data_IF_789769256302
#
_entry.id   IF_789769256302
#
_cell.length_a   1.000
_cell.length_b   1.000
_cell.length_c   1.000
_cell.angle_alpha   90.00
_cell.angle_beta   90.00
_cell.angle_gamma   90.00
#
_symmetry.space_group_name_H-M   'P 1'
#
loop_
_entity.id
_entity.type
_entity.pdbx_description
1 polymer ?
#
# COMPACT_ATOMS: atom_id res chain seq x y z
N UNK A 1 -43.08 75.23 63.78
CA UNK A 1 -42.44 73.71 64.18
C UNK A 1 -42.61 73.30 65.88
N UNK A 2 -43.32 72.37 65.82
CA UNK A 2 -43.68 72.02 67.16
C UNK A 2 -42.42 71.16 67.69
N UNK A 3 -41.46 71.29 68.74
CA UNK A 3 -40.31 70.50 69.59
C UNK A 3 -40.92 69.16 68.63
N UNK A 4 -41.72 68.45 69.06
CA UNK A 4 -41.98 66.81 68.62
C UNK A 4 -41.42 66.77 67.33
N UNK A 5 -42.02 68.02 66.12
CA UNK A 5 -41.61 67.73 64.87
C UNK A 5 -39.76 67.48 64.73
N UNK A 6 -39.16 68.23 65.33
CA UNK A 6 -37.86 68.75 65.16
C UNK A 6 -37.21 67.12 65.71
N UNK A 7 -37.46 66.72 66.73
CA UNK A 7 -37.11 65.38 67.22
C UNK A 7 -37.16 64.17 66.29
N UNK A 8 -38.37 64.36 65.77
CA UNK A 8 -39.00 63.37 64.55
C UNK A 8 -38.09 63.22 63.54
N UNK A 9 -37.25 64.53 63.18
CA UNK A 9 -37.15 64.67 62.04
C UNK A 9 -35.32 64.23 62.54
N UNK A 10 -34.83 64.44 63.82
CA UNK A 10 -33.82 64.12 64.08
C UNK A 10 -33.64 62.28 64.33
N UNK A 11 -34.57 61.79 64.30
CA UNK A 11 -34.40 60.50 65.02
C UNK A 11 -34.86 59.87 63.29
N UNK A 12 -34.97 60.25 62.42
CA UNK A 12 -35.55 59.75 61.27
C UNK A 12 -34.09 60.03 60.34
N UNK A 13 -33.23 61.16 60.59
CA UNK A 13 -32.31 61.19 59.84
C UNK A 13 -31.06 60.43 60.34
N UNK A 14 -30.62 60.31 61.57
CA UNK A 14 -29.89 59.23 62.54
C UNK A 14 -30.40 57.53 61.87
N UNK A 15 -31.68 57.44 61.60
CA UNK A 15 -31.96 56.11 60.98
C UNK A 15 -31.71 55.92 59.44
N UNK A 16 -31.63 57.44 58.63
CA UNK A 16 -31.02 57.37 56.97
C UNK A 16 -29.68 57.19 57.64
N UNK A 17 -28.93 58.05 58.43
CA UNK A 17 -27.54 57.64 58.26
C UNK A 17 -27.08 56.72 58.62
N UNK A 18 -27.51 55.83 59.75
CA UNK A 18 -27.76 54.27 60.10
C UNK A 18 -27.58 53.07 58.67
N UNK A 19 -28.51 53.51 57.84
CA UNK A 19 -29.02 52.82 56.40
C UNK A 19 -27.79 52.78 55.45
N UNK A 20 -27.35 54.01 55.53
CA UNK A 20 -26.56 54.63 54.68
C UNK A 20 -24.89 54.13 54.82
N UNK A 21 -24.79 53.98 56.33
CA UNK A 21 -23.57 53.11 56.73
C UNK A 21 -23.49 51.62 56.38
N UNK A 22 -24.62 50.93 56.75
CA UNK A 22 -24.95 49.67 56.19
C UNK A 22 -24.66 49.37 54.83
N UNK A 23 -25.41 50.13 54.30
CA UNK A 23 -25.48 49.82 52.68
C UNK A 23 -23.85 50.33 52.16
N UNK A 24 -23.21 51.09 52.29
CA UNK A 24 -22.13 51.01 52.04
C UNK A 24 -20.91 50.40 52.22
N UNK A 25 -21.07 49.61 53.45
CA UNK A 25 -20.20 48.92 53.49
C UNK A 25 -20.57 47.40 52.96
N UNK A 26 -22.06 47.00 52.91
CA UNK A 26 -22.37 45.88 51.93
C UNK A 26 -21.79 46.16 49.99
N UNK A 27 -22.24 47.31 49.95
CA UNK A 27 -21.28 47.65 48.68
C UNK A 27 -19.59 47.46 48.89
N UNK A 28 -19.08 47.44 49.57
CA UNK A 28 -17.66 47.28 50.08
C UNK A 28 -17.45 45.80 49.20
N UNK A 29 -18.00 45.50 50.86
CA UNK A 29 -18.23 43.38 50.36
C UNK A 29 -18.24 43.25 49.31
N UNK A 30 -19.56 43.68 48.96
CA UNK A 30 -20.00 42.98 47.23
C UNK A 30 -18.95 43.07 46.19
N UNK A 31 -18.07 44.57 46.67
CA UNK A 31 -17.13 44.85 45.29
C UNK A 31 -16.07 44.01 45.27
N UNK A 32 -15.73 43.34 47.30
CA UNK A 32 -14.43 42.65 46.79
C UNK A 32 -14.67 41.30 46.50
N UNK A 33 -16.31 40.70 46.76
CA UNK A 33 -16.59 39.08 45.88
C UNK A 33 -16.32 39.45 44.55
N UNK A 34 -16.65 40.29 43.93
CA UNK A 34 -16.88 40.69 42.41
C UNK A 34 -15.65 40.58 42.23
N UNK A 35 -14.67 41.43 42.99
CA UNK A 35 -13.01 41.22 41.99
C UNK A 35 -12.37 39.79 42.31
N UNK A 36 -12.78 38.68 43.38
CA UNK A 36 -12.33 37.99 43.36
C UNK A 36 -13.18 36.71 42.56
N UNK A 37 -14.24 36.95 42.24
CA UNK A 37 -14.74 36.03 40.68
C UNK A 37 -14.00 36.82 39.58
N UNK A 38 -13.66 37.59 39.37
CA UNK A 38 -13.12 37.87 37.85
C UNK A 38 -12.12 37.19 38.03
N UNK A 39 -11.35 37.62 38.82
CA UNK A 39 -9.66 36.81 38.77
C UNK A 39 -9.93 35.17 38.39
N UNK A 40 -10.76 34.21 39.28
CA UNK A 40 -11.27 33.46 38.96
C UNK A 40 -11.64 32.83 37.85
N UNK A 41 -12.48 33.64 37.30
CA UNK A 41 -12.96 33.37 35.61
C UNK A 41 -11.71 33.62 34.99
N UNK A 42 -10.47 34.58 34.89
CA UNK A 42 -9.44 34.52 33.86
C UNK A 42 -9.05 33.69 33.61
N UNK A 43 -8.52 32.88 35.25
CA UNK A 43 -7.59 31.52 35.28
C UNK A 43 -8.35 30.91 34.80
N UNK A 44 -9.92 30.83 34.49
CA UNK A 44 -10.53 29.58 34.28
C UNK A 44 -10.17 29.62 32.53
N UNK A 45 -10.36 30.94 32.09
CA UNK A 45 -10.37 31.12 30.64
C UNK A 45 -9.09 30.92 30.23
N UNK A 46 -7.62 31.04 30.70
CA UNK A 46 -6.83 30.65 30.41
C UNK A 46 -6.34 29.16 30.70
N UNK A 47 -7.10 28.55 31.30
CA UNK A 47 -6.89 27.31 31.37
C UNK A 47 -7.72 26.56 30.66
N UNK A 48 -8.90 26.94 29.85
CA UNK A 48 -9.93 26.52 28.55
C UNK A 48 -9.04 26.82 27.63
N UNK A 49 -8.25 27.93 27.61
CA UNK A 49 -7.13 28.33 26.26
C UNK A 49 -6.34 26.86 26.17
N UNK A 50 -5.84 27.08 26.99
CA UNK A 50 -4.67 25.77 26.81
C UNK A 50 -4.71 24.74 26.68
N UNK A 51 -6.53 24.23 27.22
CA UNK A 51 -6.67 22.53 27.05
C UNK A 51 -7.29 22.76 25.68
N UNK A 52 -7.99 23.83 25.04
CA UNK A 52 -8.67 24.17 23.84
C UNK A 52 -7.44 23.88 22.87
N UNK A 53 -6.27 24.50 22.64
CA UNK A 53 -4.98 24.38 22.72
C UNK A 53 -4.56 23.07 22.32
N UNK A 54 -5.00 22.27 23.89
CA UNK A 54 -4.30 20.55 23.54
C UNK A 54 -4.62 19.22 22.93
N UNK A 55 -6.35 19.70 23.08
CA UNK A 55 -7.04 18.83 22.38
C UNK A 55 -6.92 19.07 20.94
N UNK A 56 -6.78 20.68 19.95
CA UNK A 56 -6.51 20.78 18.81
C UNK A 56 -5.07 20.02 18.35
N UNK A 57 -4.24 19.92 19.07
CA UNK A 57 -2.73 19.14 18.78
C UNK A 57 -3.23 17.68 18.95
N UNK A 58 -3.87 17.54 19.46
CA UNK A 58 -3.86 15.55 19.90
C UNK A 58 -4.99 15.46 18.48
N UNK A 59 -6.05 16.23 18.16
CA UNK A 59 -6.77 16.03 17.04
C UNK A 59 -6.22 15.46 15.82
N UNK A 60 -5.17 17.11 15.53
CA UNK A 60 -4.15 16.86 14.51
C UNK A 60 -3.24 15.71 14.62
N UNK A 61 -2.85 14.99 15.85
CA UNK A 61 -2.03 14.31 15.25
C UNK A 61 -2.95 12.89 15.31
N UNK A 62 -3.95 12.82 16.00
CA UNK A 62 -5.11 11.17 15.43
C UNK A 62 -5.14 11.14 13.92
N UNK A 63 -5.27 12.52 13.68
CA UNK A 63 -6.22 12.32 11.86
C UNK A 63 -4.71 12.30 10.95
N UNK A 64 -3.70 12.63 11.87
CA UNK A 64 -1.98 12.15 10.51
C UNK A 64 -2.20 10.82 10.84
N UNK A 65 -2.24 10.86 11.93
CA UNK A 65 -1.76 8.74 11.77
C UNK A 65 -3.02 8.30 11.17
N UNK A 66 -4.18 8.57 11.81
CA UNK A 66 -5.14 7.95 10.66
C UNK A 66 -5.07 7.64 9.44
N UNK A 67 -4.62 9.09 8.83
CA UNK A 67 -3.97 9.28 6.91
C UNK A 67 -2.71 8.25 7.12
N UNK A 68 -1.69 8.15 8.12
CA UNK A 68 -0.94 7.25 8.13
C UNK A 68 -0.89 5.82 8.11
N UNK A 69 -1.92 5.27 8.88
CA UNK A 69 -2.88 4.01 8.65
C UNK A 69 -2.94 3.43 7.69
N UNK A 70 -4.05 4.49 7.14
CA UNK A 70 -4.63 4.13 5.29
C UNK A 70 -3.80 3.94 4.19
N UNK A 71 -2.67 4.59 5.02
CA UNK A 71 -1.78 4.58 3.72
C UNK A 71 -0.90 3.32 3.77
N UNK A 72 -0.16 2.50 4.95
CA UNK A 72 -0.13 1.48 4.76
C UNK A 72 -0.84 0.57 4.81
N UNK A 73 -2.69 0.69 4.73
CA UNK A 73 -3.48 -0.86 4.42
C UNK A 73 -3.60 -1.08 3.01
N UNK A 74 -3.50 0.14 2.39
CA UNK A 74 -3.27 0.51 1.06
C UNK A 74 -2.01 -0.03 0.09
N UNK A 75 -0.87 0.35 0.79
CA UNK A 75 0.09 -0.68 0.54
C UNK A 75 0.40 -1.61 0.78
N UNK A 76 -0.41 -2.46 2.05
CA UNK A 76 -0.19 -4.36 1.91
C UNK A 76 -1.39 -5.14 0.98
N UNK A 77 -2.35 -4.13 0.96
CA UNK A 77 -3.79 -4.77 -0.28
C UNK A 77 -2.63 -5.01 -1.26
N UNK A 78 -2.18 -4.05 -1.75
CA UNK A 78 -1.17 -3.65 -2.92
C UNK A 78 -0.20 -4.87 -3.50
N UNK A 79 0.57 -5.33 -2.04
CA UNK A 79 1.32 -6.25 -1.71
C UNK A 79 0.75 -7.87 -2.21
N UNK A 80 -0.16 -7.77 -1.11
CA UNK A 80 -0.89 -8.71 -1.26
C UNK A 80 -1.57 -9.46 -2.52
N UNK A 81 -2.17 -8.34 -3.61
CA UNK A 81 -2.45 -8.50 -4.66
C UNK A 81 -0.91 -9.09 -5.91
N UNK A 82 0.05 -8.51 -5.72
CA UNK A 82 1.55 -8.64 -6.02
C UNK A 82 1.46 -10.14 -5.80
N UNK A 83 1.71 -10.08 -4.44
CA UNK A 83 2.16 -11.58 -4.33
C UNK A 83 1.58 -12.93 -4.45
N UNK A 84 0.32 -12.49 -4.74
CA UNK A 84 -0.94 -13.53 -5.44
C UNK A 84 -0.82 -13.93 -6.69
N UNK A 85 -0.85 -12.64 -7.30
CA UNK A 85 -0.36 -12.78 -9.27
C UNK A 85 1.10 -13.52 -9.31
N UNK A 86 1.99 -13.15 -8.33
CA UNK A 86 3.42 -14.36 -8.74
C UNK A 86 3.62 -15.13 -8.00
N UNK A 87 2.44 -15.51 -6.87
CA UNK A 87 2.35 -17.00 -6.82
C UNK A 87 1.78 -18.42 -7.74
N UNK A 88 0.80 -17.35 -8.15
CA UNK A 88 -0.35 -18.20 -9.11
C UNK A 88 0.50 -18.17 -10.45
N UNK A 89 1.35 -17.51 -10.54
CA UNK A 89 2.46 -17.60 -11.92
C UNK A 89 3.58 -18.77 -11.79
N UNK A 90 3.63 -19.39 -11.81
CA UNK A 90 4.92 -20.57 -12.00
C UNK A 90 5.99 -19.25 -13.45
N UNK A 91 7.51 -19.31 -12.00
CA UNK A 91 8.16 -18.11 -13.22
C UNK A 91 8.59 -19.17 -14.29
N UNK A 92 8.27 -20.38 -15.09
CA UNK A 92 8.25 -21.30 -16.02
C UNK A 92 7.27 -21.21 -17.10
N UNK A 93 6.28 -20.81 -16.46
CA UNK A 93 4.55 -20.46 -17.38
C UNK A 93 5.18 -19.47 -17.73
N UNK A 94 5.81 -17.86 -17.06
CA UNK A 94 5.71 -16.76 -18.04
C UNK A 94 6.83 -16.55 -18.67
N UNK A 95 8.26 -17.43 -18.69
CA UNK A 95 9.24 -17.50 -19.35
C UNK A 95 8.90 -18.49 -20.73
N UNK A 96 8.36 -19.59 -20.28
CA UNK A 96 7.78 -20.20 -21.47
C UNK A 96 6.19 -20.89 -21.65
N UNK A 97 5.71 -19.49 -22.42
CA UNK A 97 4.03 -19.36 -22.70
C UNK A 97 4.32 -20.72 -23.81
N UNK A 98 3.56 -21.79 -23.31
CA UNK A 98 2.94 -23.26 -24.50
C UNK A 98 1.40 -22.89 -24.68
N UNK A 99 1.36 -22.95 -25.77
CA UNK A 99 -0.59 -22.25 -25.74
C UNK A 99 -0.55 -23.62 -27.18
N UNK A 100 -2.06 -23.84 -27.37
CA UNK A 100 -2.39 -24.25 -28.83
C UNK A 100 -2.71 -23.01 -29.41
N UNK A 101 -2.03 -22.86 -30.68
CA UNK A 101 -2.77 -22.04 -31.66
C UNK A 101 -4.16 -22.03 -32.09
N UNK A 102 -3.65 -23.43 -33.08
CA UNK A 102 -5.00 -23.92 -33.67
C UNK A 102 -5.19 -25.33 -33.82
N UNK A 103 -6.09 -26.00 -33.39
CA UNK A 103 -6.53 -27.65 -33.32
C UNK A 103 -5.31 -28.26 -34.20
N UNK A 104 -4.29 -29.03 -33.23
CA UNK A 104 -3.25 -29.80 -33.77
C UNK A 104 -2.06 -29.20 -34.05
N UNK A 105 -1.86 -27.45 -33.65
CA UNK A 105 -0.90 -26.88 -33.66
C UNK A 105 -0.52 -25.99 -32.76
N UNK A 106 0.53 -26.27 -32.05
CA UNK A 106 1.44 -26.09 -30.27
C UNK A 106 2.14 -24.76 -31.14
N UNK A 107 2.38 -23.57 -30.37
CA UNK A 107 3.31 -22.52 -29.66
C UNK A 107 3.89 -22.45 -28.13
N UNK A 108 5.26 -21.86 -28.40
CA UNK A 108 5.56 -21.72 -27.62
C UNK A 108 6.34 -20.17 -27.46
N UNK A 109 6.16 -19.15 -26.97
CA UNK A 109 6.65 -17.46 -26.64
C UNK A 109 6.21 -17.44 -27.79
N UNK A 110 4.51 -17.35 -28.63
CA UNK A 110 4.57 -16.81 -29.94
C UNK A 110 5.20 -17.26 -30.98
N UNK A 111 6.22 -18.46 -30.91
CA UNK A 111 6.73 -19.37 -31.92
C UNK A 111 6.10 -20.76 -32.28
N UNK A 112 5.65 -20.61 -33.62
CA UNK A 112 5.24 -21.86 -33.91
C UNK A 112 5.93 -23.56 -33.83
N UNK A 113 5.13 -24.28 -33.36
CA UNK A 113 6.09 -25.98 -33.04
C UNK A 113 4.68 -26.80 -33.85
N UNK A 114 5.16 -26.76 -35.12
CA UNK A 114 4.54 -27.68 -36.08
C UNK A 114 4.26 -27.07 -37.25
N UNK A 115 3.31 -27.82 -38.05
CA UNK A 115 2.78 -27.72 -39.40
C UNK A 115 1.19 -27.92 -40.03
N UNK A 116 0.29 -27.14 -40.17
CA UNK A 116 -1.05 -27.59 -40.46
C UNK A 116 -0.42 -27.70 -42.04
N UNK A 117 -1.44 -28.44 -42.90
CA UNK A 117 -0.74 -29.05 -44.09
C UNK A 117 -0.50 -28.08 -45.18
N UNK A 118 -1.75 -26.94 -45.22
CA UNK A 118 -1.67 -25.46 -46.51
C UNK A 118 -0.85 -24.45 -45.59
N UNK A 119 0.39 -24.64 -44.58
CA UNK A 119 0.94 -23.40 -44.36
C UNK A 119 2.26 -23.73 -44.75
N UNK A 120 3.16 -23.32 -45.17
CA UNK A 120 4.57 -23.01 -45.41
C UNK A 120 4.91 -22.61 -43.79
N UNK A 121 6.33 -23.36 -43.35
CA UNK A 121 6.88 -23.53 -42.17
C UNK A 121 8.05 -22.35 -42.36
N UNK A 122 8.16 -21.32 -41.27
CA UNK A 122 9.27 -20.90 -41.06
C UNK A 122 10.47 -21.13 -40.50
N UNK A 123 10.88 -22.15 -40.68
CA UNK A 123 12.00 -22.85 -40.54
C UNK A 123 13.11 -22.80 -39.42
N UNK A 124 13.48 -20.93 -39.53
CA UNK A 124 13.86 -20.23 -38.12
C UNK A 124 13.31 -19.76 -37.24
N UNK A 125 12.04 -19.88 -37.11
CA UNK A 125 10.50 -19.77 -36.34
C UNK A 125 10.49 -21.25 -35.22
N UNK A 126 10.63 -22.15 -35.93
CA UNK A 126 10.41 -23.44 -35.70
C UNK A 126 11.74 -23.76 -34.92
N UNK A 127 12.70 -23.28 -35.37
CA UNK A 127 14.18 -23.70 -34.82
C UNK A 127 14.66 -23.06 -33.82
N UNK A 128 13.78 -21.73 -33.57
CA UNK A 128 14.17 -20.99 -32.41
C UNK A 128 13.22 -21.58 -31.69
N UNK A 129 11.84 -21.85 -31.72
CA UNK A 129 10.73 -22.86 -31.14
C UNK A 129 11.40 -23.91 -30.44
N UNK A 130 12.06 -25.16 -31.08
CA UNK A 130 12.96 -25.51 -30.79
C UNK A 130 14.28 -25.94 -29.65
N UNK A 131 14.79 -24.34 -29.67
CA UNK A 131 15.59 -23.74 -29.33
C UNK A 131 15.57 -23.23 -27.58
N UNK A 132 13.78 -23.14 -27.70
CA UNK A 132 13.15 -22.59 -26.55
C UNK A 132 12.74 -24.02 -25.54
N UNK A 133 12.69 -24.99 -26.41
CA UNK A 133 12.15 -26.30 -25.95
C UNK A 133 13.57 -27.03 -25.35
N UNK A 134 15.09 -26.99 -25.92
CA UNK A 134 15.69 -27.64 -25.17
C UNK A 134 15.99 -26.82 -24.08
N UNK A 135 16.14 -25.60 -24.06
CA UNK A 135 16.44 -24.31 -22.95
C UNK A 135 15.17 -25.00 -21.32
N UNK A 136 14.06 -25.20 -21.98
CA UNK A 136 13.26 -25.66 -20.60
C UNK A 136 12.97 -27.22 -20.52
N UNK A 137 13.71 -28.16 -20.69
CA UNK A 137 14.13 -29.23 -20.79
C UNK A 137 15.49 -28.98 -19.93
N UNK A 138 16.10 -28.79 -20.21
CA UNK A 138 17.64 -28.46 -19.21
C UNK A 138 17.23 -27.36 -18.08
N UNK A 139 16.67 -26.59 -18.15
CA UNK A 139 16.24 -25.71 -17.15
C UNK A 139 15.24 -26.84 -15.93
N UNK A 140 14.55 -27.63 -16.60
CA UNK A 140 13.39 -28.73 -15.38
C UNK A 140 14.51 -30.03 -14.71
N UNK A 141 15.49 -30.38 -15.55
CA UNK A 141 16.53 -30.97 -15.14
C UNK A 141 17.08 -30.35 -14.01
N UNK A 142 17.68 -29.51 -14.40
CA UNK A 142 18.53 -28.54 -13.39
C UNK A 142 17.43 -28.39 -12.32
N UNK A 143 15.86 -27.42 -12.63
CA UNK A 143 15.15 -27.81 -10.63
C UNK A 143 15.08 -28.97 -10.25
N UNK A 144 14.91 -30.04 -11.06
CA UNK A 144 14.55 -31.61 -10.38
C UNK A 144 16.13 -31.94 -9.98
N UNK A 145 16.75 -31.47 -9.94
CA UNK A 145 18.10 -32.06 -9.54
C UNK A 145 18.65 -33.47 -10.20
N UNK A 146 18.35 -33.33 -11.34
CA UNK A 146 19.10 -35.04 -12.03
C UNK A 146 19.94 -34.34 -13.44
N UNK A 147 20.51 -35.27 -13.82
CA UNK A 147 21.34 -35.06 -15.07
C UNK A 147 20.33 -36.07 -16.02
N UNK A 148 20.72 -35.45 -17.45
CA UNK A 148 20.20 -36.74 -18.44
C UNK A 148 21.74 -37.28 -18.87
N UNK A 149 21.41 -38.89 -18.58
CA UNK A 149 22.41 -39.79 -19.00
C UNK A 149 22.88 -40.13 -20.01
N UNK A 150 24.01 -40.01 -21.23
CA UNK A 150 24.42 -40.45 -22.20
C UNK A 150 24.37 -38.93 -22.80
N UNK A 151 23.45 -37.91 -22.28
CA UNK A 151 23.36 -36.77 -23.36
C UNK A 151 23.26 -35.55 -22.66
N UNK A 152 23.76 -34.73 -23.35
CA UNK A 152 23.75 -32.78 -22.47
C UNK A 152 23.16 -32.07 -24.09
N UNK A 153 22.48 -31.44 -23.15
CA UNK A 153 21.52 -30.47 -23.93
C UNK A 153 22.19 -28.85 -23.92
N UNK A 154 22.48 -28.44 -24.89
CA UNK A 154 23.14 -26.79 -25.50
C UNK A 154 22.08 -26.07 -26.10
N UNK A 155 21.31 -25.45 -25.34
CA UNK A 155 20.66 -24.15 -25.54
C UNK A 155 21.62 -23.01 -26.58
N UNK A 156 20.90 -22.94 -27.62
CA UNK A 156 21.57 -21.90 -28.23
C UNK A 156 20.62 -21.15 -29.01
N UNK A 157 19.93 -20.60 -28.73
CA UNK A 157 18.76 -20.18 -29.16
C UNK A 157 18.15 -20.87 -30.96
N UNK A 158 18.24 -20.26 -32.03
CA UNK A 158 17.81 -20.98 -33.32
C UNK A 158 18.60 -22.19 -33.44
N UNK A 159 20.04 -22.26 -33.27
CA UNK A 159 20.66 -23.30 -33.20
C UNK A 159 21.62 -24.13 -32.48
N UNK A 160 20.30 -24.65 -31.46
CA UNK A 160 20.43 -25.79 -30.60
C UNK A 160 20.94 -27.33 -31.22
N UNK A 161 21.80 -27.58 -29.86
CA UNK A 161 21.97 -28.91 -30.09
C UNK A 161 21.83 -29.86 -29.13
N UNK A 162 21.81 -31.09 -29.30
CA UNK A 162 22.21 -32.16 -28.05
C UNK A 162 23.25 -32.86 -28.76
N UNK A 163 24.27 -33.24 -27.54
CA UNK A 163 25.33 -33.52 -27.43
C UNK A 163 25.25 -35.21 -27.30
N UNK A 164 25.50 -36.09 -27.64
CA UNK A 164 25.84 -37.55 -26.82
C UNK A 164 27.00 -37.52 -26.17
N UNK A 165 27.16 -38.11 -25.44
CA UNK A 165 28.39 -38.16 -24.35
C UNK A 165 29.47 -39.21 -24.66
N UNK A 166 28.52 -40.36 -25.11
CA UNK A 166 29.70 -41.58 -25.25
C UNK A 166 29.84 -41.19 -26.65
N UNK A 167 29.47 -40.39 -27.97
CA UNK A 167 30.18 -40.45 -29.03
C UNK A 167 30.33 -39.08 -29.38
N UNK A 168 30.64 -38.38 -28.77
CA UNK A 168 30.78 -36.86 -28.51
C UNK A 168 30.00 -36.42 -30.51
N UNK A 169 29.13 -36.59 -30.64
CA UNK A 169 27.54 -36.59 -31.91
C UNK A 169 27.22 -35.38 -31.28
N UNK A 170 27.33 -34.44 -32.09
CA UNK A 170 26.39 -33.38 -32.29
C UNK A 170 24.89 -33.05 -32.92
N UNK A 171 23.89 -33.47 -32.51
CA UNK A 171 23.07 -33.80 -32.94
C UNK A 171 21.95 -32.46 -33.29
N UNK A 172 21.73 -32.14 -34.26
CA UNK A 172 21.35 -30.43 -33.89
C UNK A 172 19.38 -30.13 -34.26
N UNK A 173 19.38 -29.65 -33.16
CA UNK A 173 17.89 -29.47 -32.87
C UNK A 173 16.89 -28.30 -33.94
N UNK A 174 17.73 -27.97 -35.03
CA UNK A 174 17.75 -26.89 -35.98
C UNK A 174 17.46 -27.52 -37.33
N UNK A 175 16.94 -26.84 -38.62
CA UNK A 175 17.14 -27.26 -39.88
C UNK A 175 16.45 -26.24 -40.46
N UNK A 176 17.26 -25.63 -42.00
CA UNK A 176 17.26 -25.03 -43.05
C UNK A 176 16.40 -25.23 -43.80
N UNK A 177 15.11 -25.89 -43.80
CA UNK A 177 14.55 -26.76 -44.64
C UNK A 177 14.42 -27.09 -45.85
N UNK A 178 15.43 -27.91 -46.14
CA UNK A 178 15.76 -28.49 -47.55
C UNK A 178 15.03 -29.72 -47.53
N UNK A 179 14.33 -29.52 -49.11
CA UNK A 179 14.34 -31.11 -49.30
C UNK A 179 14.64 -32.36 -48.81
N UNK A 180 14.27 -33.30 -47.47
CA UNK A 180 14.98 -34.24 -47.34
C UNK A 180 14.46 -35.32 -48.36
N UNK A 181 15.19 -35.42 -49.53
CA UNK A 181 15.21 -36.15 -50.65
C UNK A 181 15.24 -37.71 -50.25
N UNK A 182 16.09 -38.19 -49.10
CA UNK A 182 16.79 -39.49 -48.72
C UNK A 182 16.99 -39.62 -47.21
N UNK A 183 17.06 -40.05 -46.78
CA UNK A 183 17.31 -40.54 -44.84
C UNK A 183 18.56 -41.88 -44.70
#
# INVERSE_FOLDING_TARGET
>A
MSQLELYAILAEAEGIFNSEAYTTQKIEFLSNQIKMEEESIKKIEEEETRLRYLFNFNKYNIEKLKKEQLCYLLETEYAKTIYSQLHATHVLEIAFDIREKEPGVAMINELILGKLSNAAINWQEMSCALGYLCHITKLLAYFAGFKYDGYILLPMGNQSYVEVISTKASLPLWDLGGVRMFW
#
